data_IF_394823076926
#
_entry.id   IF_394823076926
#
_cell.length_a   1.000
_cell.length_b   1.000
_cell.length_c   1.000
_cell.angle_alpha   90.00
_cell.angle_beta   90.00
_cell.angle_gamma   90.00
#
_symmetry.space_group_name_H-M   'P 1'
#
loop_
_entity.id
_entity.type
_entity.pdbx_description
1 polymer ?
#
# COMPACT_ATOMS: atom_id res chain seq x y z
N UNK A 1 -16.30 -14.03 10.32
CA UNK A 1 -16.28 -12.92 9.30
C UNK A 1 -14.83 -11.69 8.64
N UNK A 2 -14.44 -11.36 9.67
CA UNK A 2 -13.57 -10.21 9.60
C UNK A 2 -12.62 -10.55 8.55
N UNK A 3 -12.00 -12.47 8.27
CA UNK A 3 -10.94 -12.91 7.81
C UNK A 3 -12.05 -12.56 6.02
N UNK A 4 -13.03 -12.59 5.73
CA UNK A 4 -13.52 -12.41 4.08
C UNK A 4 -12.91 -10.97 3.92
N UNK A 5 -13.43 -10.27 4.63
CA UNK A 5 -13.04 -8.46 4.10
C UNK A 5 -11.69 -8.30 3.80
N UNK A 6 -10.63 -8.93 4.73
CA UNK A 6 -9.29 -8.75 4.96
C UNK A 6 -8.93 -9.96 3.49
N UNK A 7 -9.71 -11.11 2.99
CA UNK A 7 -9.41 -11.50 1.87
C UNK A 7 -9.73 -10.75 0.91
N UNK A 8 -11.12 -10.46 0.36
CA UNK A 8 -11.24 -9.20 -0.65
C UNK A 8 -10.70 -8.35 -0.62
N UNK A 9 -10.09 -7.58 0.65
CA UNK A 9 -8.91 -6.23 0.56
C UNK A 9 -7.63 -6.83 -0.16
N UNK A 10 -6.89 -8.10 0.64
CA UNK A 10 -5.81 -8.40 -0.33
C UNK A 10 -5.51 -8.39 -1.75
N UNK A 11 -7.33 -8.91 -2.41
CA UNK A 11 -7.28 -9.46 -3.64
C UNK A 11 -7.73 -8.12 -4.21
N UNK A 12 -8.19 -6.95 -3.76
CA UNK A 12 -8.55 -5.52 -4.37
C UNK A 12 -6.75 -5.08 -4.48
N UNK A 13 -5.91 -4.99 -3.66
CA UNK A 13 -4.76 -4.74 -3.88
C UNK A 13 -4.19 -5.43 -5.11
N UNK A 14 -4.18 -6.80 -4.96
CA UNK A 14 -3.31 -7.41 -5.79
C UNK A 14 -3.67 -7.54 -7.10
N UNK A 15 -5.35 -6.97 -7.26
CA UNK A 15 -5.87 -7.06 -8.90
C UNK A 15 -5.40 -5.48 -9.29
N UNK A 16 -5.02 -4.19 -8.29
CA UNK A 16 -5.07 -3.40 -9.02
C UNK A 16 -3.37 -2.99 -9.21
N UNK A 17 -2.21 -3.48 -8.51
CA UNK A 17 -1.11 -3.46 -9.02
C UNK A 17 -0.65 -4.58 -9.98
N UNK A 18 -1.47 -5.32 -10.33
CA UNK A 18 -1.14 -6.19 -11.58
C UNK A 18 -1.97 -5.48 -12.57
N UNK A 19 -3.01 -4.89 -12.16
CA UNK A 19 -3.93 -3.90 -13.67
C UNK A 19 -2.72 -2.55 -13.38
N UNK A 20 -2.00 -2.44 -12.94
CA UNK A 20 -1.10 -0.92 -13.14
C UNK A 20 0.12 -1.39 -13.49
N UNK A 21 0.32 -2.30 -13.44
CA UNK A 21 1.71 -3.50 -13.92
C UNK A 21 1.37 -3.27 -15.20
N UNK A 22 0.53 -3.70 -15.97
CA UNK A 22 0.19 -4.61 -17.05
C UNK A 22 -0.15 -3.22 -18.02
N UNK A 23 -0.37 -1.85 -17.37
CA UNK A 23 -0.76 -0.53 -18.03
C UNK A 23 0.72 -0.02 -18.29
N UNK A 24 2.11 -0.71 -18.07
CA UNK A 24 3.35 -0.18 -18.18
C UNK A 24 3.54 1.47 -16.80
N UNK A 25 2.73 1.27 -16.04
CA UNK A 25 2.60 2.52 -14.79
C UNK A 25 4.28 2.88 -14.23
N UNK A 26 4.98 1.70 -14.09
CA UNK A 26 6.16 1.78 -13.40
C UNK A 26 7.31 2.24 -14.30
N UNK A 27 6.90 3.13 -14.98
CA UNK A 27 8.45 3.56 -16.28
C UNK A 27 9.07 4.06 -15.35
N UNK A 28 9.33 5.08 -14.05
CA UNK A 28 10.11 5.79 -13.57
C UNK A 28 10.75 4.54 -12.17
N UNK A 29 12.29 5.17 -11.89
CA UNK A 29 12.59 4.84 -11.21
C UNK A 29 11.76 4.64 -9.89
N UNK A 30 11.59 5.87 -9.38
CA UNK A 30 10.88 6.00 -8.08
C UNK A 30 9.33 4.73 -7.87
N UNK A 31 8.74 4.57 -9.02
CA UNK A 31 7.46 4.23 -9.35
C UNK A 31 8.09 2.64 -9.71
N UNK A 32 8.81 2.10 -10.02
CA UNK A 32 9.64 0.83 -9.43
C UNK A 32 10.15 0.49 -8.21
N UNK A 33 10.48 1.55 -7.53
CA UNK A 33 10.72 1.08 -5.78
C UNK A 33 9.49 0.78 -4.97
N UNK A 34 8.50 2.08 -5.59
CA UNK A 34 6.95 1.98 -5.66
C UNK A 34 6.74 0.56 -5.17
N UNK A 35 6.29 0.18 -6.32
CA UNK A 35 5.89 -1.39 -6.38
C UNK A 35 6.76 -2.39 -5.78
N UNK A 36 7.58 -2.36 -5.53
CA UNK A 36 8.74 -3.34 -4.40
C UNK A 36 8.23 -3.38 -3.32
N UNK A 37 8.09 -2.29 -2.68
CA UNK A 37 7.63 -1.28 -1.26
C UNK A 37 6.17 -2.10 -1.13
N UNK A 38 6.00 -2.13 -2.21
CA UNK A 38 4.08 -2.33 -1.84
C UNK A 38 4.07 -4.12 -2.35
N UNK A 39 4.99 -4.45 -3.03
CA UNK A 39 4.67 -5.96 -2.68
C UNK A 39 5.08 -6.40 -1.81
N UNK A 40 6.75 -5.81 -0.89
CA UNK A 40 6.78 -6.69 0.31
C UNK A 40 5.54 -6.11 1.88
N UNK A 41 5.16 -4.90 1.39
CA UNK A 41 4.06 -4.56 2.43
C UNK A 41 2.83 -5.77 2.29
N UNK A 42 2.48 -5.80 1.18
CA UNK A 42 1.74 -6.87 0.60
C UNK A 42 1.39 -8.32 1.21
N UNK A 43 3.07 -8.47 0.87
CA UNK A 43 3.46 -10.22 1.80
C UNK A 43 3.28 -10.18 3.12
N UNK A 44 3.57 -8.83 3.92
CA UNK A 44 3.07 -8.97 4.89
C UNK A 44 1.70 -9.02 5.60
N UNK A 45 0.70 -8.46 5.06
CA UNK A 45 -0.36 -8.18 4.89
C UNK A 45 -1.24 -9.68 4.52
N UNK A 46 -0.63 -10.19 3.70
CA UNK A 46 -0.43 -11.91 3.15
C UNK A 46 -0.55 -13.10 4.61
N UNK A 47 0.52 -12.97 5.03
CA UNK A 47 0.95 -13.50 6.35
C UNK A 47 -0.03 -13.22 7.62
N UNK A 48 -0.50 -11.79 7.88
CA UNK A 48 -1.56 -11.38 9.10
C UNK A 48 -2.90 -12.64 8.48
N UNK A 49 -3.30 -12.10 7.44
CA UNK A 49 -4.70 -12.64 6.66
C UNK A 49 -4.90 -14.38 6.80
N UNK A 50 -3.58 -14.49 6.68
CA UNK A 50 -3.46 -16.36 6.22
C UNK A 50 -3.30 -16.98 7.53
N UNK A 51 -3.01 -15.87 9.23
CA UNK A 51 -2.02 -16.67 10.40
C UNK A 51 -0.67 -17.30 9.88
N UNK A 52 -0.52 -16.91 9.18
CA UNK A 52 1.29 -17.68 8.71
C UNK A 52 2.32 -16.67 9.17
N UNK A 53 3.39 -17.25 9.85
CA UNK A 53 4.49 -16.50 10.34
C UNK A 53 5.84 -16.74 9.14
N UNK A 54 5.45 -15.77 8.13
CA UNK A 54 6.69 -15.66 7.71
C UNK A 54 7.81 -14.79 8.07
N UNK A 55 9.16 -15.42 7.98
CA UNK A 55 10.24 -14.33 8.48
C UNK A 55 9.74 -14.29 10.03
N UNK A 56 10.66 -13.20 10.27
CA UNK A 56 11.18 -12.86 11.98
C UNK A 56 9.78 -11.45 12.08
N UNK A 57 9.56 -11.39 12.89
CA UNK A 57 8.63 -10.01 13.64
C UNK A 57 9.62 -8.82 13.41
N UNK A 58 10.88 -8.77 13.46
CA UNK A 58 11.88 -7.79 13.77
C UNK A 58 11.93 -7.13 12.26
N UNK A 59 11.96 -8.20 10.94
CA UNK A 59 11.35 -7.92 9.96
C UNK A 59 10.30 -6.97 9.39
N UNK A 60 9.18 -7.35 10.07
CA UNK A 60 8.00 -6.92 9.98
C UNK A 60 7.81 -5.51 10.87
N UNK A 61 8.40 -5.28 11.59
CA UNK A 61 8.42 -3.74 12.31
C UNK A 61 9.12 -3.12 11.49
N UNK A 62 10.34 -3.22 10.80
CA UNK A 62 11.31 -2.78 9.54
C UNK A 62 10.46 -2.56 8.80
N UNK A 63 9.88 -3.26 7.97
CA UNK A 63 8.73 -3.15 6.81
C UNK A 63 7.68 -1.77 7.01
N UNK A 64 6.71 -2.55 8.24
CA UNK A 64 6.10 -1.56 9.02
C UNK A 64 6.20 0.23 8.99
N UNK A 65 7.47 0.30 9.39
CA UNK A 65 8.14 1.98 9.97
C UNK A 65 8.41 2.23 8.39
N UNK A 66 9.05 1.57 7.35
CA UNK A 66 10.16 1.89 6.47
C UNK A 66 8.96 1.94 4.92
N UNK A 67 7.98 0.76 4.89
CA UNK A 67 7.26 1.11 3.92
C UNK A 67 6.11 2.59 4.90
N UNK A 68 6.11 2.90 5.55
CA UNK A 68 4.65 3.69 6.13
C UNK A 68 5.44 5.20 5.73
N UNK A 69 6.56 5.30 5.98
CA UNK A 69 7.51 6.09 5.64
C UNK A 69 7.80 6.44 4.23
N UNK A 70 7.78 5.14 3.41
CA UNK A 70 7.92 5.61 1.69
C UNK A 70 6.53 6.16 1.38
N UNK A 71 5.63 5.23 1.79
CA UNK A 71 4.19 5.55 0.94
C UNK A 71 3.83 7.08 1.24
N UNK A 72 3.65 7.27 2.51
CA UNK A 72 3.97 8.65 2.92
C UNK A 72 4.67 9.97 1.88
N UNK A 73 6.12 9.64 1.89
CA UNK A 73 6.95 10.16 0.95
C UNK A 73 6.14 10.07 -0.24
N UNK A 74 6.08 9.07 -0.85
CA UNK A 74 5.48 9.02 -2.57
C UNK A 74 4.56 10.02 -2.64
N UNK A 75 3.60 8.88 -1.66
CA UNK A 75 2.17 9.84 -1.33
C UNK A 75 2.68 11.73 -2.31
N UNK A 76 2.74 11.68 -1.39
CA UNK A 76 3.41 12.96 -1.31
C UNK A 76 3.93 14.17 -2.64
N UNK A 77 4.92 13.38 -2.78
CA UNK A 77 5.64 13.17 -4.47
C UNK A 77 4.42 13.23 -5.31
N UNK A 78 2.96 12.76 -5.55
CA UNK A 78 2.59 11.91 -6.26
C UNK A 78 1.18 12.89 -6.57
N UNK A 79 0.97 13.68 -5.13
CA UNK A 79 0.26 14.57 -5.06
C UNK A 79 0.44 16.14 -5.43
N UNK A 80 1.95 16.14 -5.59
CA UNK A 80 2.29 17.27 -6.01
C UNK A 80 2.43 16.83 -7.78
N UNK A 81 2.71 16.51 -8.35
CA UNK A 81 2.73 15.63 -9.76
C UNK A 81 1.56 16.21 -10.36
N UNK A 82 0.49 15.45 -9.35
CA UNK A 82 -0.80 15.34 -10.21
C UNK A 82 -1.83 16.70 -9.96
N UNK A 83 -1.14 17.77 -9.18
CA UNK A 83 -1.36 18.81 -8.30
C UNK A 83 -2.63 19.47 -9.88
N UNK A 84 -1.85 19.45 -11.06
CA UNK A 84 -2.53 20.11 -12.03
C UNK A 84 -3.61 19.69 -13.23
N UNK A 85 -4.19 18.31 -12.34
CA UNK A 85 -4.66 17.06 -13.58
C UNK A 85 -6.24 17.48 -12.02
N UNK A 86 -6.15 17.44 -11.30
CA UNK A 86 -7.52 17.43 -10.32
C UNK A 86 -7.49 18.52 -10.19
N UNK A 87 -9.26 18.91 -9.51
CA UNK A 87 -9.80 20.17 -9.82
C UNK A 87 -9.17 19.97 -8.08
N UNK A 88 -8.72 21.72 -7.67
CA UNK A 88 -8.22 21.73 -6.41
C UNK A 88 -9.43 21.93 -5.03
N UNK A 89 -10.75 21.71 -5.57
CA UNK A 89 -11.56 21.47 -4.22
C UNK A 89 -11.79 19.65 -4.18
N UNK A 90 -11.44 19.15 -4.92
CA UNK A 90 -11.38 17.37 -5.34
C UNK A 90 -10.42 16.76 -4.58
N UNK A 91 -9.20 17.38 -4.51
CA UNK A 91 -8.00 17.56 -4.24
C UNK A 91 -7.86 16.65 -3.30
N UNK A 92 -7.89 17.34 -1.73
CA UNK A 92 -7.70 16.64 -0.80
C UNK A 92 -8.92 15.43 -0.57
N UNK A 93 -10.00 15.52 -0.70
CA UNK A 93 -11.13 14.34 -0.75
C UNK A 93 -10.07 13.30 -1.31
N UNK A 94 -10.14 13.08 -2.76
CA UNK A 94 -9.77 12.24 -3.56
C UNK A 94 -8.35 11.46 -3.28
N UNK A 95 -7.38 12.51 -2.58
CA UNK A 95 -6.24 11.64 -1.91
C UNK A 95 -6.15 11.36 -0.95
N UNK A 96 -7.07 11.67 0.21
CA UNK A 96 -7.57 11.59 1.89
C UNK A 96 -8.47 9.84 1.52
N UNK A 97 -9.53 10.29 0.95
CA UNK A 97 -9.93 8.68 0.53
C UNK A 97 -9.45 7.67 0.10
N UNK A 98 -8.35 7.88 -0.68
CA UNK A 98 -7.43 6.51 -1.64
C UNK A 98 -6.34 6.54 -0.56
N UNK A 99 -6.31 7.24 0.43
CA UNK A 99 -5.05 7.01 1.55
C UNK A 99 -5.88 6.57 2.49
N UNK A 100 -6.54 6.76 2.91
CA UNK A 100 -8.02 5.92 4.16
C UNK A 100 -8.23 4.19 3.38
N UNK A 101 -8.60 3.93 2.64
CA UNK A 101 -9.28 3.07 2.20
C UNK A 101 -7.44 2.26 1.39
N UNK A 102 -6.83 2.45 0.93
CA UNK A 102 -5.69 2.20 0.37
C UNK A 102 -4.65 1.50 1.65
N UNK A 103 -4.17 2.40 2.30
CA UNK A 103 -3.38 2.36 3.17
C UNK A 103 -3.46 2.37 4.52
N UNK A 104 -4.47 3.27 5.07
CA UNK A 104 -4.96 2.54 6.33
C UNK A 104 -4.77 0.97 6.93
N UNK A 105 -5.79 0.30 6.07
CA UNK A 105 -5.77 -1.19 6.37
C UNK A 105 -4.48 -2.28 6.09
N UNK A 106 -3.90 -1.79 5.33
CA UNK A 106 -2.90 -2.12 4.75
C UNK A 106 -1.61 -2.11 5.65
N UNK A 107 -1.83 -0.93 6.64
CA UNK A 107 -0.62 -0.93 7.64
C UNK A 107 -1.16 -0.97 9.04
N UNK A 108 -2.49 -1.39 9.28
CA UNK A 108 -3.66 -1.64 10.55
C UNK A 108 -2.98 -3.71 10.59
N UNK A 109 -3.34 -3.93 9.36
CA UNK A 109 -2.79 -5.49 9.32
C UNK A 109 -1.38 -5.82 9.69
N UNK A 110 -0.47 -4.93 8.59
CA UNK A 110 0.97 -5.11 9.01
C UNK A 110 1.06 -4.89 10.44
N UNK A 111 0.82 -3.72 11.19
CA UNK A 111 0.90 -3.82 12.87
C UNK A 111 0.75 -4.90 13.43
N UNK A 112 -0.42 -5.38 12.98
CA UNK A 112 -1.33 -6.72 14.19
C UNK A 112 -0.53 -7.80 13.69
N UNK A 113 0.19 -7.34 12.31
CA UNK A 113 0.99 -8.70 12.24
C UNK A 113 2.89 -8.62 12.77
N UNK A 114 3.80 -7.04 13.16
CA UNK A 114 4.61 -6.81 13.16
C UNK A 114 4.49 -6.83 14.91
N UNK A 115 3.73 -6.47 15.68
CA UNK A 115 3.59 -6.31 16.92
C UNK A 115 2.60 -7.17 17.84
#
# INVERSE_FOLDING_TARGET
MANILWTVYLGILGTLAIGYFIKGGYKTHSAKLDFVISIITWIGLFGYVTSNELFTPLLWKVVFIGGLVWDLAYGLKKFNEDANKIPRAARPAIFGVTALIMIGPLYYGLFQYAF
#
